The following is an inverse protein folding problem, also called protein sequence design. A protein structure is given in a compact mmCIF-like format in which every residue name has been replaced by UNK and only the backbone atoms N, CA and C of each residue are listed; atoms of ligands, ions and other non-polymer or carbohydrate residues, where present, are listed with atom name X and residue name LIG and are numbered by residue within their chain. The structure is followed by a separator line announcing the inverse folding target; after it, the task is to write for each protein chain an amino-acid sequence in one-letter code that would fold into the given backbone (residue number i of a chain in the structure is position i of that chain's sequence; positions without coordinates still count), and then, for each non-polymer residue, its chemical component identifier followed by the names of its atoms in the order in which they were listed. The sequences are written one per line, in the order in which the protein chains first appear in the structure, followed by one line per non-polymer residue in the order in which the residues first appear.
data_IF_670958773810
#
_entry.id   IF_670958773810
#
_cell.length_a   1.000
_cell.length_b   1.000
_cell.length_c   1.000
_cell.angle_alpha   90.00
_cell.angle_beta   90.00
_cell.angle_gamma   90.00
#
_symmetry.space_group_name_H-M   'P 1'
#
loop_
_entity.id
_entity.type
_entity.pdbx_description
1 polymer ?
#
# COMPACT_ATOMS: atom_id res chain seq x y z
N UNK A 1 3.30 1.20 -9.68
CA UNK A 1 3.73 2.10 -10.41
C UNK A 1 5.00 2.64 -9.57
N UNK A 2 5.84 1.99 -9.28
CA UNK A 2 7.47 2.35 -8.78
C UNK A 2 8.44 3.14 -9.91
N UNK A 3 8.47 4.00 -9.76
CA UNK A 3 9.49 4.94 -10.12
C UNK A 3 9.01 6.06 -10.95
N UNK A 4 7.70 6.15 -10.75
CA UNK A 4 6.68 7.10 -11.66
C UNK A 4 6.34 8.21 -10.82
N UNK A 5 6.87 9.69 -10.79
CA UNK A 5 6.31 10.84 -10.03
C UNK A 5 4.75 10.41 -9.50
N UNK A 6 4.84 10.42 -8.13
CA UNK A 6 3.44 10.65 -7.48
C UNK A 6 3.02 11.37 -6.61
N UNK A 7 2.06 12.94 -6.38
CA UNK A 7 1.72 13.47 -5.47
C UNK A 7 1.18 12.47 -4.19
N UNK A 8 1.42 12.80 -3.08
CA UNK A 8 1.18 11.63 -1.95
C UNK A 8 0.24 12.40 -1.24
N UNK A 9 -1.27 12.25 -0.85
CA UNK A 9 -2.00 12.52 -0.05
C UNK A 9 -1.74 11.63 1.50
N UNK A 10 -1.30 12.24 2.68
CA UNK A 10 -0.99 11.31 3.87
C UNK A 10 -2.19 11.86 4.97
N UNK A 11 -3.12 10.47 4.99
CA UNK A 11 -4.32 10.63 6.23
C UNK A 11 -3.68 10.16 7.21
N UNK A 12 -3.89 11.35 8.51
CA UNK A 12 -3.72 10.75 9.37
C UNK A 12 -4.42 9.62 10.33
N UNK A 13 -3.94 9.04 11.17
CA UNK A 13 -4.41 7.88 12.37
C UNK A 13 -4.61 6.40 11.42
N UNK A 14 -4.12 5.36 12.46
CA UNK A 14 -3.46 4.14 11.64
C UNK A 14 -4.38 3.35 12.77
N UNK A 15 -5.35 2.56 13.09
CA UNK A 15 -5.70 1.45 14.33
C UNK A 15 -4.56 0.27 14.35
N UNK A 16 -3.59 -0.09 13.64
CA UNK A 16 -2.67 -1.25 13.29
C UNK A 16 -1.59 -1.42 14.04
N UNK A 17 -0.81 -0.39 13.96
CA UNK A 17 0.53 -0.14 15.25
C UNK A 17 1.33 -0.95 14.43
N UNK A 18 1.86 -1.09 13.26
CA UNK A 18 3.22 -1.87 12.99
C UNK A 18 4.40 -1.58 13.68
N UNK A 19 5.24 -2.57 13.82
CA UNK A 19 6.65 -2.67 14.63
C UNK A 19 7.49 -1.62 13.97
N UNK A 20 7.37 -2.23 12.74
CA UNK A 20 8.37 -1.08 11.56
C UNK A 20 7.49 -0.35 11.03
N UNK A 21 6.83 0.44 11.97
CA UNK A 21 5.91 1.73 10.86
C UNK A 21 6.90 2.83 10.70
N UNK A 22 7.31 3.19 9.35
CA UNK A 22 8.42 4.27 8.92
C UNK A 22 7.41 5.88 8.61
N UNK A 23 6.30 5.64 9.34
CA UNK A 23 5.09 6.93 9.41
C UNK A 23 5.13 7.17 11.02
N UNK A 24 5.92 7.52 11.69
CA UNK A 24 5.18 7.90 13.26
C UNK A 24 4.06 8.98 13.30
N UNK A 25 3.01 8.62 13.35
CA UNK A 25 1.42 9.45 14.13
C UNK A 25 1.53 10.82 15.13
N UNK A 26 2.20 11.99 14.45
CA UNK A 26 2.66 13.11 15.20
C UNK A 26 1.15 13.59 15.32
N UNK A 27 0.94 13.84 16.36
CA UNK A 27 -0.68 14.39 16.86
C UNK A 27 -0.51 15.55 16.50
N UNK A 28 0.46 16.28 16.63
CA UNK A 28 0.57 17.85 16.55
C UNK A 28 0.26 18.54 15.16
N UNK A 29 0.51 17.35 14.33
CA UNK A 29 0.48 17.63 12.49
C UNK A 29 -0.72 17.65 12.16
N UNK A 30 -1.69 16.83 12.96
CA UNK A 30 -2.85 16.85 12.28
C UNK A 30 -4.10 18.19 12.56
N UNK A 31 -4.29 18.04 10.80
CA UNK A 31 -5.15 18.76 10.23
C UNK A 31 -6.66 18.76 9.86
N UNK A 32 -7.38 19.58 10.01
CA UNK A 32 -8.86 19.32 8.74
C UNK A 32 -8.79 19.89 8.12
N UNK A 33 -8.92 19.47 6.51
CA UNK A 33 -8.63 19.79 5.40
C UNK A 33 -10.20 19.28 4.26
N UNK A 34 -10.61 20.18 3.66
CA UNK A 34 -11.88 19.68 3.16
C UNK A 34 -11.54 19.39 1.88
N UNK A 35 -12.47 18.19 1.12
CA UNK A 35 -11.62 17.56 -0.08
C UNK A 35 -11.54 18.68 -1.21
N UNK A 36 -12.65 19.71 -1.30
CA UNK A 36 -12.19 21.23 -1.92
C UNK A 36 -10.98 21.48 -2.25
N UNK A 37 -10.50 21.52 -0.48
CA UNK A 37 -9.24 22.25 -0.58
C UNK A 37 -7.76 21.03 -0.76
N UNK A 38 -7.94 20.18 -0.45
CA UNK A 38 -6.90 18.96 -0.66
C UNK A 38 -7.08 19.08 -2.21
N UNK A 39 -8.13 18.86 -3.46
CA UNK A 39 -8.10 19.18 -4.62
C UNK A 39 -7.29 20.33 -4.99
N UNK A 40 -8.16 21.62 -4.78
CA UNK A 40 -7.48 22.77 -5.14
C UNK A 40 -5.83 22.54 -4.80
N UNK A 41 -5.27 22.29 -3.63
CA UNK A 41 -3.84 21.86 -3.48
C UNK A 41 -2.99 21.13 -4.48
N UNK A 42 -3.75 20.21 -5.05
CA UNK A 42 -2.93 19.18 -5.85
C UNK A 42 -3.30 19.68 -7.43
N UNK A 43 -4.22 20.59 -8.08
CA UNK A 43 -4.27 21.25 -8.77
C UNK A 43 -3.50 22.55 -9.10
N UNK A 44 -3.47 23.21 -8.51
CA UNK A 44 -2.18 24.64 -8.01
C UNK A 44 -1.40 24.32 -8.18
N UNK A 45 -0.79 23.25 -7.29
CA UNK A 45 0.50 22.84 -7.30
C UNK A 45 1.32 21.22 -8.08
N UNK A 46 0.77 20.80 -8.52
CA UNK A 46 1.31 19.35 -8.86
C UNK A 46 -0.10 18.84 -10.25
N UNK A 47 0.09 19.86 -10.83
CA UNK A 47 -1.16 20.09 -12.22
C UNK A 47 -0.44 19.08 -13.24
N UNK A 48 0.73 18.95 -13.48
CA UNK A 48 2.01 18.37 -13.93
C UNK A 48 1.89 17.09 -13.96
N UNK A 49 1.44 16.34 -12.64
CA UNK A 49 1.83 15.14 -11.89
C UNK A 49 0.21 14.58 -11.73
N UNK A 50 0.01 13.60 -12.92
CA UNK A 50 -1.52 12.89 -13.25
C UNK A 50 -1.47 11.46 -12.16
N UNK A 51 -0.84 11.75 -11.34
CA UNK A 51 -0.91 10.13 -10.41
C UNK A 51 -0.97 10.95 -8.79
N UNK A 52 -2.25 10.57 -8.25
CA UNK A 52 -2.12 10.52 -6.73
C UNK A 52 -2.23 9.25 -6.24
N UNK A 53 -1.32 9.46 -4.77
CA UNK A 53 -1.49 7.85 -4.12
C UNK A 53 -2.34 8.92 -2.76
N UNK A 54 -3.58 8.25 -2.37
CA UNK A 54 -3.82 8.56 -0.92
C UNK A 54 -3.40 7.41 0.13
N UNK A 55 -2.63 7.85 0.86
CA UNK A 55 -2.24 6.63 2.08
C UNK A 55 -1.80 7.15 3.26
N UNK A 56 -0.93 7.29 3.94
CA UNK A 56 -0.75 7.61 5.68
C UNK A 56 -0.87 6.71 6.98
N UNK A 57 -1.60 7.21 7.29
CA UNK A 57 -2.09 5.91 8.55
C UNK A 57 -2.80 4.82 7.47
N UNK A 58 -4.03 4.69 8.31
CA UNK A 58 -4.84 4.06 7.14
C UNK A 58 -6.20 4.54 6.86
N UNK A 59 -5.99 4.70 5.29
CA UNK A 59 -7.07 5.80 4.87
C UNK A 59 -8.54 5.58 4.60
N UNK A 60 -8.97 3.95 4.70
CA UNK A 60 -9.97 3.32 5.10
C UNK A 60 -11.04 3.65 6.26
N UNK A 61 -10.57 4.12 7.22
CA UNK A 61 -10.69 4.43 8.38
C UNK A 61 -12.19 5.60 8.28
N UNK A 62 -11.81 6.19 7.42
CA UNK A 62 -12.53 7.44 7.15
C UNK A 62 -13.43 7.32 5.44
N UNK A 63 -13.99 7.56 5.58
CA UNK A 63 -15.60 7.47 4.99
C UNK A 63 -15.49 8.76 3.92
N UNK A 64 -14.61 10.16 4.09
CA UNK A 64 -14.38 10.62 2.98
C UNK A 64 -13.44 10.33 1.92
N UNK A 65 -12.92 8.92 1.86
CA UNK A 65 -11.55 8.55 1.33
C UNK A 65 -11.86 8.03 -0.33
N UNK A 66 -13.27 7.77 -0.54
CA UNK A 66 -13.98 7.34 -1.81
C UNK A 66 -14.20 8.61 -2.09
N UNK A 67 -15.08 9.34 -1.50
CA UNK A 67 -14.76 10.96 -1.92
C UNK A 67 -13.82 11.45 -2.74
N UNK A 68 -12.97 11.93 -1.89
CA UNK A 68 -11.88 12.19 -2.40
C UNK A 68 -11.23 11.45 -3.47
N UNK A 69 -11.39 10.40 -3.95
CA UNK A 69 -10.75 9.75 -4.87
C UNK A 69 -11.69 9.96 -5.89
N UNK A 70 -13.30 9.76 -6.19
CA UNK A 70 -13.72 10.39 -7.35
C UNK A 70 -14.09 11.70 -7.29
N UNK A 71 -13.93 12.59 -6.74
CA UNK A 71 -13.36 13.86 -7.11
C UNK A 71 -11.53 14.53 -7.33
N UNK A 72 -10.97 13.89 -7.37
CA UNK A 72 -9.81 13.99 -7.60
C UNK A 72 -9.60 13.05 -9.22
N UNK A 73 -10.29 12.01 -9.54
CA UNK A 73 -10.50 11.42 -10.36
C UNK A 73 -11.44 12.61 -11.51
N UNK A 74 -12.64 12.71 -11.24
CA UNK A 74 -13.64 13.91 -12.01
C UNK A 74 -12.29 14.85 -12.78
N UNK A 75 -11.22 15.00 -12.13
CA UNK A 75 -9.73 16.29 -12.99
C UNK A 75 -8.82 15.45 -13.47
N UNK A 76 -9.42 13.97 -13.96
CA UNK A 76 -8.67 13.08 -14.61
C UNK A 76 -7.18 12.56 -14.08
N UNK A 77 -6.96 12.77 -12.91
CA UNK A 77 -6.23 11.92 -11.88
C UNK A 77 -5.92 10.48 -11.46
N UNK A 78 -4.97 10.32 -12.06
CA UNK A 78 -5.38 8.40 -11.81
C UNK A 78 -4.79 7.98 -10.01
N UNK A 79 -5.83 7.83 -9.60
CA UNK A 79 -6.00 7.47 -8.11
C UNK A 79 -5.75 5.91 -7.18
N UNK A 80 -4.74 5.87 -6.88
CA UNK A 80 -4.41 4.67 -5.29
C UNK A 80 -4.75 4.98 -4.46
N UNK A 81 -4.98 3.94 -3.37
CA UNK A 81 -5.21 4.03 -2.65
C UNK A 81 -4.14 2.87 -1.76
N UNK A 82 -3.06 3.58 -0.85
CA UNK A 82 -2.33 2.02 -0.30
C UNK A 82 -2.95 2.09 1.31
N UNK A 83 -3.41 0.97 1.68
CA UNK A 83 -4.03 0.30 2.94
C UNK A 83 -3.80 -0.66 3.10
N UNK A 84 -3.67 -0.84 4.05
CA UNK A 84 -2.78 -1.88 5.48
C UNK A 84 -4.04 -3.08 5.38
N UNK A 85 -5.44 -2.97 5.30
CA UNK A 85 -6.02 -4.46 5.08
C UNK A 85 -6.94 -4.59 5.98
N UNK A 86 -6.65 -3.83 6.87
CA UNK A 86 -7.19 -3.90 8.41
C UNK A 86 -8.78 -3.57 8.68
N UNK A 87 -8.93 -2.71 7.28
CA UNK A 87 -10.31 -2.37 7.30
C UNK A 87 -11.33 -2.65 5.71
N UNK A 88 -12.54 -3.53 6.00
CA UNK A 88 -13.09 -4.28 4.80
C UNK A 88 -12.98 -3.35 4.12
N UNK A 89 -12.30 -3.79 3.00
CA UNK A 89 -12.67 -3.28 1.53
C UNK A 89 -14.43 -3.58 0.93
N UNK A 90 -15.11 -2.44 0.34
CA UNK A 90 -16.07 -2.57 -0.11
C UNK A 90 -16.01 -3.42 -1.41
N UNK A 91 -17.04 -4.44 -1.94
CA UNK A 91 -17.05 -4.41 -3.08
C UNK A 91 -17.65 -3.66 -4.35
N UNK A 92 -16.64 -3.18 -5.15
CA UNK A 92 -16.42 -2.52 -5.57
C UNK A 92 -16.76 -2.82 -7.22
N UNK A 93 -18.21 -2.02 -8.19
CA UNK A 93 -18.31 -2.04 -9.19
C UNK A 93 -17.11 -2.39 -10.10
N UNK A 94 -17.27 -3.33 -10.98
CA UNK A 94 -15.69 -3.29 -12.23
C UNK A 94 -15.20 -2.59 -12.58
N UNK A 95 -16.21 -1.73 -12.87
CA UNK A 95 -15.66 0.33 -13.73
C UNK A 95 -15.10 0.87 -12.77
N UNK A 96 -14.74 0.85 -11.53
CA UNK A 96 -13.94 1.46 -10.70
C UNK A 96 -12.66 1.60 -11.62
N UNK A 97 -12.11 2.96 -11.43
CA UNK A 97 -10.70 3.36 -12.41
C UNK A 97 -9.63 3.67 -11.18
N UNK A 98 -9.69 3.43 -10.19
CA UNK A 98 -8.80 3.55 -9.05
C UNK A 98 -7.96 2.06 -8.50
N UNK A 99 -6.85 2.03 -8.43
CA UNK A 99 -6.12 1.03 -7.47
C UNK A 99 -5.93 0.61 -5.96
N UNK A 100 -6.43 -0.44 -5.35
CA UNK A 100 -5.89 -0.68 -4.23
C UNK A 100 -4.63 -1.08 -4.33
N UNK A 101 -3.64 -1.32 -3.44
CA UNK A 101 -2.24 -1.36 -2.95
C UNK A 101 -2.70 -1.79 -1.57
N UNK A 102 -3.43 -3.41 -1.21
CA UNK A 102 -2.87 -3.85 0.10
C UNK A 102 -2.16 -4.94 0.32
N UNK A 103 -1.49 -3.91 1.95
CA UNK A 103 -0.09 -4.72 2.53
C UNK A 103 -0.83 -5.36 3.35
N UNK A 104 -0.85 -6.59 2.90
CA UNK A 104 -0.81 -7.60 3.88
C UNK A 104 0.42 -8.00 4.79
N UNK A 105 -0.43 -7.36 6.39
CA UNK A 105 0.78 -7.75 7.36
C UNK A 105 1.92 -8.96 7.85
N UNK A 106 2.42 -9.29 7.54
CA UNK A 106 3.30 -10.58 7.86
C UNK A 106 3.68 -10.67 9.53
N UNK A 107 4.14 -12.01 9.97
CA UNK A 107 4.31 -12.20 11.31
C UNK A 107 5.77 -11.06 11.86
N UNK A 108 6.29 -10.61 10.89
CA UNK A 108 7.53 -9.47 11.03
C UNK A 108 6.29 -8.13 12.04
N UNK A 109 5.64 -7.81 11.00
CA UNK A 109 4.78 -6.80 11.89
C UNK A 109 4.18 -6.01 13.05
N UNK A 110 3.97 -7.84 13.89
CA UNK A 110 3.65 -7.61 15.05
C UNK A 110 2.18 -7.42 15.08
N UNK A 111 1.28 -7.30 14.07
CA UNK A 111 0.09 -7.16 13.68
C UNK A 111 -1.03 -8.12 13.15
N UNK A 112 -0.46 -9.36 12.71
CA UNK A 112 -1.15 -10.44 11.79
C UNK A 112 -2.36 -10.31 11.86
N UNK A 113 -2.99 -10.20 13.39
CA UNK A 113 -4.19 -10.44 13.75
C UNK A 113 -5.08 -9.51 13.18
N UNK A 114 -4.32 -8.32 12.70
CA UNK A 114 -5.37 -7.09 12.15
C UNK A 114 -5.73 -7.46 10.61
N UNK A 115 -5.04 -8.07 9.69
CA UNK A 115 -5.52 -8.74 8.76
C UNK A 115 -6.96 -8.78 8.39
N UNK A 116 -7.66 -8.60 7.42
CA UNK A 116 -8.90 -9.35 7.31
C UNK A 116 -8.62 -9.80 5.97
N UNK A 117 -8.74 -11.03 5.75
CA UNK A 117 -8.39 -11.80 4.27
C UNK A 117 -9.44 -11.66 3.79
N UNK A 118 -10.32 -11.49 3.64
CA UNK A 118 -11.71 -11.73 2.74
C UNK A 118 -11.55 -10.44 1.84
N UNK A 119 -10.63 -8.83 2.27
CA UNK A 119 -10.21 -8.21 1.02
C UNK A 119 -9.76 -9.21 -0.12
N UNK A 120 -8.80 -9.79 -0.10
CA UNK A 120 -8.46 -10.59 -0.79
C UNK A 120 -9.04 -10.68 -2.25
N UNK A 121 -10.12 -11.60 -2.04
CA UNK A 121 -10.85 -12.06 -2.92
C UNK A 121 -12.05 -10.80 -3.81
N UNK A 122 -11.95 -9.58 -2.69
CA UNK A 122 -12.72 -8.55 -3.61
C UNK A 122 -11.53 -7.63 -4.53
N UNK A 123 -10.32 -7.92 -4.28
CA UNK A 123 -9.18 -7.42 -5.36
C UNK A 123 -9.50 -7.38 -6.95
N UNK A 124 -9.48 -6.49 -7.49
CA UNK A 124 -9.52 -7.26 -9.35
C UNK A 124 -7.80 -6.94 -9.96
N UNK A 125 -7.86 -7.63 -11.36
CA UNK A 125 -6.70 -7.33 -11.63
C UNK A 125 -5.88 -6.32 -11.99
N UNK A 126 -6.19 -5.38 -11.28
CA UNK A 126 -5.23 -4.22 -11.56
C UNK A 126 -4.76 -3.65 -10.40
N UNK A 127 -5.28 -4.45 -9.14
CA UNK A 127 -4.96 -4.13 -7.54
C UNK A 127 -3.79 -4.20 -7.86
N UNK A 128 -3.19 -4.30 -6.21
CA UNK A 128 -2.14 -5.25 -5.79
C UNK A 128 -1.82 -5.21 -4.56
N UNK A 129 -1.34 -6.25 -4.09
CA UNK A 129 -1.07 -6.85 -2.72
C UNK A 129 -0.07 -7.32 -2.44
N UNK A 130 0.14 -6.29 -1.49
CA UNK A 130 1.98 -5.94 -0.70
C UNK A 130 2.28 -7.33 0.55
N UNK A 131 3.42 -7.59 0.04
CA UNK A 131 4.17 -8.05 1.63
C UNK A 131 5.25 -7.67 1.74
N UNK A 132 5.49 -7.18 2.66
CA UNK A 132 6.78 -6.88 3.49
C UNK A 132 7.75 -8.16 4.19
N UNK A 133 8.72 -8.34 3.40
CA UNK A 133 9.45 -9.75 4.21
C UNK A 133 10.64 -9.57 4.53
N UNK A 134 10.67 -9.54 6.18
CA UNK A 134 12.36 -9.51 6.90
C UNK A 134 12.89 -11.01 6.65
N UNK A 135 12.02 -12.09 6.63
CA UNK A 135 12.94 -13.45 6.82
C UNK A 135 12.15 -14.47 6.41
N UNK A 136 12.62 -15.95 6.24
CA UNK A 136 11.99 -16.63 5.80
C UNK A 136 10.42 -17.62 6.34
N UNK A 137 10.29 -16.72 7.59
CA UNK A 137 9.01 -16.75 8.05
C UNK A 137 7.97 -15.97 7.23
N UNK A 138 8.18 -14.52 7.39
CA UNK A 138 7.21 -14.07 6.50
C UNK A 138 7.04 -14.64 4.80
N UNK A 139 7.80 -14.82 4.47
CA UNK A 139 7.60 -15.92 3.21
C UNK A 139 6.77 -16.75 3.04
N UNK A 140 6.98 -17.96 3.90
CA UNK A 140 6.44 -18.97 4.15
C UNK A 140 4.86 -18.73 4.67
N UNK A 141 4.88 -17.97 5.59
CA UNK A 141 3.15 -17.42 5.92
C UNK A 141 2.48 -16.23 4.13
N UNK A 142 3.52 -16.24 3.23
CA UNK A 142 2.72 -15.25 2.12
C UNK A 142 2.30 -16.26 1.22
N UNK A 143 3.12 -17.43 1.32
CA UNK A 143 2.78 -18.70 0.88
C UNK A 143 1.24 -19.46 1.17
N UNK A 144 1.51 -19.16 2.27
CA UNK A 144 0.18 -20.00 3.19
C UNK A 144 -0.79 -19.15 2.61
N UNK A 145 -1.03 -17.84 3.07
CA UNK A 145 -1.82 -16.76 2.83
C UNK A 145 -2.18 -16.64 1.20
N UNK A 146 -1.53 -16.97 0.35
CA UNK A 146 -2.14 -16.27 -1.43
C UNK A 146 -2.32 -18.14 -1.32
N UNK A 147 -2.38 -18.87 -0.62
CA UNK A 147 -2.64 -20.80 -1.04
C UNK A 147 -4.69 -20.95 -0.63
N UNK A 148 -4.28 -19.99 0.96
CA UNK A 148 -5.15 -20.12 1.35
C UNK A 148 -6.92 -19.54 1.03
N UNK A 149 -6.51 -17.85 0.34
CA UNK A 149 -6.70 -16.49 -0.23
C UNK A 149 -6.58 -16.42 -1.37
N UNK A 150 -6.69 -17.35 -2.50
CA UNK A 150 -6.56 -16.89 -3.72
C UNK A 150 -7.28 -15.50 -4.24
N UNK A 151 -6.14 -14.48 -4.82
CA UNK A 151 -6.73 -13.55 -5.18
C UNK A 151 -6.67 -13.01 -7.16
N UNK A 152 -7.06 -12.14 -7.41
CA UNK A 152 -6.92 -11.68 -8.87
C UNK A 152 -5.78 -10.48 -9.03
N UNK A 153 -5.64 -9.76 -7.53
CA UNK A 153 -4.68 -8.69 -7.61
C UNK A 153 -3.25 -9.28 -8.12
N UNK A 154 -1.72 -8.76 -8.50
CA UNK A 154 -0.66 -8.56 -8.73
C UNK A 154 0.07 -9.03 -7.11
N UNK A 155 0.62 -9.50 -7.19
CA UNK A 155 1.18 -9.70 -6.22
C UNK A 155 2.65 -9.28 -6.17
N UNK A 156 3.11 -8.34 -5.05
CA UNK A 156 4.28 -7.86 -5.01
C UNK A 156 4.64 -8.14 -3.53
N UNK A 157 6.42 -8.46 -3.90
CA UNK A 157 7.24 -8.30 -2.22
C UNK A 157 7.74 -7.92 -2.62
N UNK A 158 8.33 -7.01 -1.20
CA UNK A 158 9.56 -6.10 -0.29
C UNK A 158 10.36 -6.40 0.31
N UNK A 159 11.58 -6.77 0.14
CA UNK A 159 12.31 -6.86 1.27
C UNK A 159 12.70 -6.08 2.22
N UNK A 160 12.16 -6.42 3.57
CA UNK A 160 12.50 -5.36 4.46
C UNK A 160 13.40 -4.35 4.57
N UNK A 161 13.83 -3.24 4.80
CA UNK A 161 14.91 -2.54 5.14
C UNK A 161 14.75 -2.28 6.92
N UNK A 162 16.19 -2.04 7.32
CA UNK A 162 16.38 -2.11 8.40
C UNK A 162 16.05 -0.35 8.89
N UNK A 163 16.24 0.21 10.02
CA UNK A 163 16.72 1.46 10.89
C UNK A 163 17.52 2.54 9.72
N UNK A 164 18.57 1.84 9.38
CA UNK A 164 19.60 2.61 8.85
C UNK A 164 19.53 2.74 7.55
N UNK A 165 18.14 2.54 6.89
CA UNK A 165 17.74 1.82 5.50
C UNK A 165 18.37 0.85 4.33
N UNK A 166 19.26 -0.11 5.14
CA UNK A 166 19.98 -1.43 4.54
C UNK A 166 18.56 -2.14 4.32
N UNK A 167 18.60 -2.82 3.16
CA UNK A 167 17.64 -3.85 2.75
C UNK A 167 18.26 -5.34 3.49
N UNK A 168 17.43 -6.20 4.29
CA UNK A 168 17.97 -7.23 4.90
C UNK A 168 17.76 -8.50 4.48
N UNK A 169 17.27 -9.13 3.56
CA UNK A 169 16.97 -10.37 2.65
C UNK A 169 17.03 -10.07 0.80
N UNK A 170 17.69 -9.04 0.13
CA UNK A 170 16.97 -8.74 -1.12
C UNK A 170 17.40 -10.18 -2.16
N UNK A 171 18.77 -10.61 -1.63
CA UNK A 171 19.37 -11.74 -2.66
C UNK A 171 18.54 -12.99 -2.15
N UNK A 172 18.08 -13.19 -1.16
CA UNK A 172 17.18 -14.02 -0.09
C UNK A 172 16.20 -14.78 -1.05
N UNK A 173 15.94 -13.28 -0.76
CA UNK A 173 14.16 -13.47 -1.31
C UNK A 173 14.01 -13.80 -3.04
N UNK A 174 14.95 -13.02 -3.77
CA UNK A 174 15.00 -13.43 -5.23
C UNK A 174 15.03 -15.17 -5.03
N UNK A 175 16.23 -15.69 -4.34
CA UNK A 175 16.58 -17.10 -4.62
C UNK A 175 15.40 -17.92 -4.20
N UNK A 176 14.50 -17.76 -3.34
CA UNK A 176 13.31 -18.66 -2.61
C UNK A 176 12.09 -18.09 -3.54
N UNK A 177 12.11 -17.20 -4.40
CA UNK A 177 11.09 -17.15 -5.44
C UNK A 177 11.67 -18.15 -6.56
N UNK A 178 12.97 -17.63 -6.86
CA UNK A 178 13.23 -18.67 -8.16
C UNK A 178 13.51 -20.14 -7.50
N UNK A 179 13.55 -20.51 -6.78
CA UNK A 179 13.37 -22.03 -6.11
C UNK A 179 12.10 -22.47 -6.05
N UNK A 180 10.79 -21.54 -5.48
CA UNK A 180 9.97 -21.94 -5.07
C UNK A 180 8.74 -21.57 -6.68
N UNK A 181 9.54 -21.42 -8.01
CA UNK A 181 9.07 -21.53 -9.33
C UNK A 181 7.85 -20.33 -9.23
N UNK A 182 8.10 -19.19 -8.58
CA UNK A 182 6.62 -18.22 -8.41
C UNK A 182 6.77 -17.24 -9.60
N UNK A 183 6.54 -17.68 -10.74
CA UNK A 183 6.70 -16.67 -11.98
C UNK A 183 5.89 -14.88 -11.70
N UNK A 184 4.64 -14.61 -11.31
CA UNK A 184 3.95 -13.94 -11.38
C UNK A 184 4.06 -12.99 -9.98
N UNK A 185 4.64 -13.08 -8.97
CA UNK A 185 4.86 -12.49 -8.46
C UNK A 185 6.49 -11.70 -8.36
N UNK A 186 6.21 -10.22 -8.14
CA UNK A 186 6.69 -9.27 -8.67
C UNK A 186 7.73 -8.56 -7.32
N UNK A 187 8.95 -8.79 -7.30
CA UNK A 187 10.15 -8.08 -6.24
C UNK A 187 10.06 -6.27 -6.34
N UNK A 188 9.79 -5.94 -5.30
CA UNK A 188 9.64 -4.47 -5.37
C UNK A 188 10.43 -3.62 -4.21
N UNK A 189 10.97 -3.07 -4.54
CA UNK A 189 12.35 -2.46 -3.29
C UNK A 189 11.54 -0.99 -3.32
N UNK A 190 11.87 -0.36 -2.10
CA UNK A 190 11.26 0.29 -1.34
C UNK A 190 12.13 1.73 -2.04
N UNK A 191 11.60 2.70 -3.20
CA UNK A 191 12.97 3.18 -4.27
C UNK A 191 13.22 4.72 -2.81
N UNK A 192 12.28 5.25 -2.46
CA UNK A 192 12.76 6.42 -1.54
C UNK A 192 13.63 5.70 -0.86
N UNK A 193 13.74 5.01 0.15
CA UNK A 193 14.89 4.27 1.36
C UNK A 193 16.52 4.28 0.30
N UNK A 194 16.65 3.87 -0.79
CA UNK A 194 17.34 3.91 -1.86
C UNK A 194 17.89 5.20 -2.43
N UNK A 195 17.19 6.11 -2.43
CA UNK A 195 17.50 7.16 -3.20
C UNK A 195 17.55 8.87 -2.07
N UNK A 196 17.17 8.22 -1.11
CA UNK A 196 17.05 8.87 0.17
C UNK A 196 16.32 9.95 0.57
N UNK A 197 15.26 9.62 -0.38
CA UNK A 197 13.80 10.98 -0.26
C UNK A 197 12.92 10.34 0.06
N UNK A 198 11.83 11.18 0.67
CA UNK A 198 10.71 11.23 1.37
C UNK A 198 9.68 11.31 1.25
#
# INVERSE_FOLDING_TARGET
MSGLPTVFIRLFGCPVGCVYCDQPQNKNSRKKISIANIVSEVQKNYRWCKRVCITGGEPLIYEDTLPLVYELQSYGYQVSIETSGCIPIQKDDYRRSFIYVMDVKTPSSGVVEKNIYENLIKLHTRDEVKYVIKDRKDYDFMKGIMKRYPTQAKILVSPMFNMYNKMLIGNDLVNWLLEDRLPNIRVQVQLHKILGVK
#
